data_IF_301787133251
#
_entry.id   IF_301787133251
#
_cell.length_a   1.000
_cell.length_b   1.000
_cell.length_c   1.000
_cell.angle_alpha   90.00
_cell.angle_beta   90.00
_cell.angle_gamma   90.00
#
_symmetry.space_group_name_H-M   'P 1'
#
loop_
_entity.id
_entity.type
_entity.pdbx_description
1 polymer ?
#
# COMPACT_ATOMS: atom_id res chain seq x y z
N UNK A 1 0.53 -14.26 21.58
CA UNK A 1 -0.91 -14.07 20.25
C UNK A 1 -0.83 -14.96 18.59
N UNK A 2 -1.85 -15.02 18.37
CA UNK A 2 -2.03 -15.54 16.94
C UNK A 2 -1.19 -15.11 15.77
N UNK A 3 -0.97 -15.86 14.77
CA UNK A 3 -0.34 -15.93 13.14
C UNK A 3 -1.53 -14.47 13.03
N UNK A 4 -2.91 -14.88 12.81
CA UNK A 4 -3.72 -13.90 12.22
C UNK A 4 -3.76 -12.99 12.51
N UNK A 5 -3.45 -12.16 13.98
CA UNK A 5 -3.91 -11.31 14.56
C UNK A 5 -2.45 -10.29 14.37
N UNK A 6 -1.41 -11.66 14.17
CA UNK A 6 0.54 -10.60 13.75
C UNK A 6 0.27 -10.13 12.46
N UNK A 7 -0.57 -11.14 11.63
CA UNK A 7 -0.49 -10.36 9.84
C UNK A 7 -1.23 -9.23 9.98
N UNK A 8 -2.59 -9.15 10.67
CA UNK A 8 -3.22 -8.41 10.53
C UNK A 8 -2.63 -6.63 11.17
N UNK A 9 -1.93 -6.53 12.14
CA UNK A 9 -1.31 -5.80 12.56
C UNK A 9 -0.45 -5.27 11.41
N UNK A 10 0.48 -6.24 11.26
CA UNK A 10 1.75 -6.02 9.87
C UNK A 10 0.69 -5.24 8.76
N UNK A 11 -0.05 -5.78 8.16
CA UNK A 11 -0.75 -4.65 6.91
C UNK A 11 -1.86 -3.52 7.60
N UNK A 12 -2.25 -3.56 8.56
CA UNK A 12 -2.38 -2.37 9.13
C UNK A 12 -1.06 -1.13 9.48
N UNK A 13 0.23 -1.39 10.20
CA UNK A 13 0.39 -0.66 10.38
C UNK A 13 2.07 -0.49 10.30
N UNK A 14 2.21 -1.88 9.10
CA UNK A 14 3.57 -1.83 8.49
C UNK A 14 4.47 -2.35 9.50
N UNK A 15 5.91 -2.42 9.20
CA UNK A 15 7.15 -3.23 9.49
C UNK A 15 7.29 -2.98 11.21
N UNK A 16 7.24 -1.21 10.84
CA UNK A 16 7.50 -0.67 12.20
C UNK A 16 6.72 -0.77 13.41
N UNK A 17 7.55 -1.55 13.91
CA UNK A 17 6.23 -2.13 15.62
C UNK A 17 6.59 -0.73 16.32
N UNK A 18 6.96 0.54 16.47
CA UNK A 18 6.92 1.32 17.27
C UNK A 18 5.82 2.19 16.67
N UNK A 19 4.71 1.72 15.44
CA UNK A 19 3.67 2.55 14.88
C UNK A 19 2.47 1.70 15.79
N UNK A 20 3.10 0.66 16.29
CA UNK A 20 1.75 -0.58 16.75
C UNK A 20 1.17 -0.42 17.60
N UNK A 21 -0.36 -0.44 18.44
CA UNK A 21 -1.12 -0.48 19.50
C UNK A 21 -0.27 -0.70 20.61
N UNK A 22 0.10 0.35 21.99
CA UNK A 22 1.21 0.37 22.85
C UNK A 22 0.93 -1.39 23.85
N UNK A 23 -0.29 -2.16 23.27
CA UNK A 23 -0.94 -3.26 24.20
C UNK A 23 -0.27 -4.40 23.34
N UNK A 24 -0.08 -4.51 21.91
CA UNK A 24 0.05 -5.18 21.10
C UNK A 24 1.45 -5.80 20.77
N UNK A 25 2.17 -4.56 21.54
CA UNK A 25 3.90 -4.28 21.22
C UNK A 25 5.19 -5.93 21.89
N UNK A 26 4.40 -5.64 22.86
CA UNK A 26 5.12 -6.79 23.91
C UNK A 26 4.89 -8.31 23.79
N UNK A 27 3.34 -8.85 23.10
CA UNK A 27 2.83 -9.71 22.62
C UNK A 27 3.81 -10.25 21.21
N UNK A 28 3.77 -9.43 19.94
CA UNK A 28 4.33 -8.89 18.95
C UNK A 28 6.14 -9.59 19.30
N UNK A 29 6.79 -9.04 20.19
CA UNK A 29 7.98 -9.22 19.78
C UNK A 29 8.46 -10.58 20.73
N UNK A 30 6.92 -11.14 21.81
CA UNK A 30 7.42 -12.59 22.25
C UNK A 30 7.10 -13.28 20.99
N UNK A 31 6.15 -13.35 20.27
CA UNK A 31 6.01 -14.14 19.21
C UNK A 31 6.87 -13.93 18.21
N UNK A 32 7.44 -12.65 17.98
CA UNK A 32 8.58 -12.80 16.98
C UNK A 32 9.97 -13.96 17.42
N UNK A 33 10.20 -13.44 18.48
CA UNK A 33 11.30 -13.99 19.10
C UNK A 33 11.01 -15.50 19.08
N UNK A 34 10.01 -16.09 19.08
CA UNK A 34 9.41 -17.59 19.13
C UNK A 34 9.49 -17.63 17.64
N UNK A 35 9.26 -17.09 16.15
CA UNK A 35 8.44 -17.53 15.65
C UNK A 35 9.52 -16.79 14.15
N UNK A 36 10.56 -16.29 14.07
CA UNK A 36 11.86 -15.08 13.84
C UNK A 36 12.00 -15.88 12.66
N UNK A 37 11.83 -17.24 12.49
CA UNK A 37 12.45 -17.41 10.85
C UNK A 37 11.39 -17.83 9.85
N UNK A 38 10.28 -18.13 10.13
CA UNK A 38 8.99 -18.15 9.66
C UNK A 38 8.28 -16.73 9.42
N UNK A 39 8.41 -15.72 9.76
CA UNK A 39 7.99 -14.69 10.06
C UNK A 39 9.19 -13.63 9.17
N UNK A 40 10.20 -14.22 8.81
CA UNK A 40 11.28 -13.30 7.99
C UNK A 40 10.77 -12.97 6.94
N UNK A 41 10.03 -13.56 6.42
CA UNK A 41 9.76 -13.14 4.70
C UNK A 41 8.93 -12.62 4.76
N UNK A 42 7.87 -12.53 5.78
CA UNK A 42 6.70 -11.82 5.66
C UNK A 42 7.26 -10.47 5.87
N UNK A 43 8.42 -10.07 7.45
CA UNK A 43 8.36 -8.54 7.77
C UNK A 43 9.30 -8.33 6.65
N UNK A 44 10.36 -9.00 5.61
CA UNK A 44 11.21 -8.39 4.62
C UNK A 44 10.17 -7.81 3.32
N UNK A 45 8.81 -8.43 3.19
CA UNK A 45 7.97 -7.97 2.14
C UNK A 45 6.91 -6.70 2.63
N UNK A 46 7.12 -6.59 3.99
CA UNK A 46 6.45 -5.32 4.41
C UNK A 46 7.60 -4.33 4.83
N UNK A 47 8.75 -4.30 5.18
CA UNK A 47 9.57 -2.95 5.12
C UNK A 47 9.98 -3.11 3.65
N UNK A 48 10.23 -3.97 2.84
CA UNK A 48 10.54 -3.30 1.25
C UNK A 48 9.52 -2.28 0.88
N UNK A 49 8.32 -2.40 1.13
CA UNK A 49 6.91 -1.97 1.19
C UNK A 49 7.31 -0.26 1.67
N UNK A 50 7.67 -0.19 2.95
CA UNK A 50 7.98 0.74 3.93
C UNK A 50 8.88 1.86 3.42
N UNK A 51 9.90 1.29 2.90
CA UNK A 51 11.35 1.39 2.63
C UNK A 51 10.57 2.67 1.75
N UNK A 52 9.98 1.88 0.90
CA UNK A 52 9.88 2.66 -0.78
C UNK A 52 8.51 4.14 -0.93
N UNK A 53 7.53 3.73 0.60
CA UNK A 53 6.66 4.80 0.72
C UNK A 53 7.97 5.70 1.55
N UNK A 54 8.57 5.61 2.52
CA UNK A 54 9.63 6.47 2.81
C UNK A 54 10.51 7.80 1.89
N UNK A 55 11.43 6.92 0.77
CA UNK A 55 11.33 7.51 -0.38
C UNK A 55 9.90 8.44 -0.89
N UNK A 56 9.51 8.40 -0.91
CA UNK A 56 8.49 9.29 -1.39
C UNK A 56 7.77 10.14 -0.80
N UNK A 57 8.23 9.78 0.86
CA UNK A 57 7.90 11.13 1.63
C UNK A 57 8.95 12.14 1.93
N UNK A 58 10.11 12.03 1.14
CA UNK A 58 11.24 12.96 1.06
C UNK A 58 11.07 13.89 0.71
N UNK A 59 9.88 13.86 0.13
CA UNK A 59 9.35 15.34 -0.55
C UNK A 59 9.74 16.59 0.50
N UNK A 60 9.72 17.92 -0.27
CA UNK A 60 9.70 19.04 0.81
C UNK A 60 8.53 19.43 2.15
N UNK A 61 8.92 19.55 3.22
CA UNK A 61 7.55 19.98 3.92
C UNK A 61 6.49 20.88 3.09
N UNK A 62 5.34 20.45 3.30
CA UNK A 62 4.44 21.56 2.32
C UNK A 62 4.26 22.91 3.52
N UNK A 63 4.33 24.05 2.56
CA UNK A 63 4.43 25.07 3.00
C UNK A 63 3.16 25.23 3.86
N UNK A 64 3.43 26.50 4.93
CA UNK A 64 2.38 26.10 6.12
C UNK A 64 0.87 27.13 5.48
N UNK A 65 0.88 27.95 4.61
CA UNK A 65 0.02 28.73 3.46
C UNK A 65 -0.83 27.38 2.66
N UNK A 66 0.01 26.44 2.32
CA UNK A 66 -0.59 25.23 1.77
C UNK A 66 -1.48 24.28 2.77
N UNK A 67 -1.24 23.59 3.96
CA UNK A 67 -1.93 23.19 4.95
C UNK A 67 -3.26 23.67 5.40
N UNK A 68 -2.67 25.46 5.87
CA UNK A 68 -3.65 26.38 6.03
C UNK A 68 -5.26 26.23 5.17
N UNK A 69 -4.47 26.93 3.59
CA UNK A 69 -5.79 26.74 2.37
C UNK A 69 -6.48 25.24 2.29
N UNK A 70 -6.01 24.13 2.71
CA UNK A 70 -6.11 22.84 2.70
C UNK A 70 -7.23 22.68 3.91
N UNK A 71 -6.99 22.65 4.85
CA UNK A 71 -7.56 22.70 6.42
C UNK A 71 -8.60 23.52 6.46
N UNK A 72 -9.02 24.84 5.61
CA UNK A 72 -9.83 26.11 5.29
C UNK A 72 -10.74 25.67 4.28
N UNK A 73 -9.96 24.76 3.33
CA UNK A 73 -11.10 24.16 2.30
C UNK A 73 -12.02 22.94 2.63
N UNK A 74 -11.10 22.28 3.98
CA UNK A 74 -11.62 20.70 3.86
C UNK A 74 -13.21 20.81 4.33
N UNK A 75 -13.86 20.00 3.29
CA UNK A 75 -16.15 20.64 4.03
C UNK A 75 -15.76 19.74 5.46
N UNK A 76 -16.29 21.21 6.10
CA UNK A 76 -16.72 20.68 7.60
C UNK A 76 -17.72 19.70 7.63
N UNK A 77 -17.54 18.48 8.04
CA UNK A 77 -18.46 17.52 8.42
C UNK A 77 -19.70 18.25 8.95
N UNK A 78 -20.56 18.36 7.95
CA UNK A 78 -21.72 18.87 8.64
C UNK A 78 -22.09 17.94 9.94
N UNK A 79 -22.53 18.27 10.96
CA UNK A 79 -22.96 17.09 11.75
C UNK A 79 -24.36 16.24 12.04
N UNK A 80 -24.24 15.86 11.12
CA UNK A 80 -25.13 14.86 10.93
C UNK A 80 -26.20 14.58 12.11
N UNK A 81 -27.91 15.00 12.06
CA UNK A 81 -28.48 14.55 13.31
C UNK A 81 -28.28 13.56 13.65
N UNK A 82 -28.32 13.25 15.40
CA UNK A 82 -27.56 12.20 15.70
C UNK A 82 -28.94 10.96 16.42
N UNK A 83 -29.59 10.70 15.00
CA UNK A 83 -30.93 10.17 14.81
C UNK A 83 -30.58 9.60 13.24
N UNK A 84 -30.24 9.13 12.76
CA UNK A 84 -30.50 8.38 11.26
C UNK A 84 -30.38 6.84 11.38
N UNK A 85 -31.56 6.39 11.88
CA UNK A 85 -31.39 4.62 11.48
C UNK A 85 -30.67 4.06 10.59
N UNK A 86 -29.66 3.84 10.72
CA UNK A 86 -28.52 2.99 9.67
C UNK A 86 -29.23 1.98 8.77
N UNK A 87 -29.89 1.23 9.48
CA UNK A 87 -30.37 -0.02 8.80
C UNK A 87 -30.02 -0.18 7.66
N UNK A 88 -30.47 1.24 6.68
CA UNK A 88 -30.23 0.63 4.89
C UNK A 88 -28.94 0.48 4.21
N UNK A 89 -28.13 1.75 5.56
CA UNK A 89 -26.85 1.92 4.84
C UNK A 89 -25.64 0.65 4.10
N UNK A 90 -26.04 0.03 6.11
CA UNK A 90 -25.55 -1.48 5.84
C UNK A 90 -25.60 -2.16 4.78
N UNK A 91 -26.57 -2.53 4.11
CA UNK A 91 -26.80 -3.06 2.70
C UNK A 91 -26.09 -2.32 1.26
N UNK A 92 -25.74 -0.99 1.82
CA UNK A 92 -25.09 -0.26 0.63
C UNK A 92 -23.58 -0.45 0.73
N UNK A 93 -23.13 -0.75 1.59
CA UNK A 93 -21.26 -1.40 1.67
C UNK A 93 -21.32 -2.71 1.23
N UNK A 94 -22.26 -3.24 1.82
CA UNK A 94 -22.04 -5.16 1.09
C UNK A 94 -22.29 -4.91 -0.33
N UNK A 95 -23.64 -4.29 -0.83
CA UNK A 95 -23.07 -4.16 -2.29
C UNK A 95 -21.74 -3.45 -3.13
N UNK A 96 -21.51 -3.14 -2.17
CA UNK A 96 -20.02 -2.32 -3.02
C UNK A 96 -18.94 -3.31 -2.73
N UNK A 97 -18.72 -3.76 -1.75
CA UNK A 97 -17.62 -4.93 -1.53
C UNK A 97 -17.64 -6.29 -2.59
N UNK A 98 -18.82 -6.47 -3.15
CA UNK A 98 -19.44 -7.47 -4.21
C UNK A 98 -18.77 -7.02 -5.63
N UNK A 99 -19.31 -6.05 -5.61
CA UNK A 99 -18.85 -5.16 -7.43
C UNK A 99 -17.31 -5.88 -7.41
N UNK A 100 -16.58 -5.00 -6.20
CA UNK A 100 -15.02 -4.91 -6.17
C UNK A 100 -14.24 -6.27 -6.40
N UNK A 101 -15.05 -7.31 -5.72
CA UNK A 101 -14.37 -8.41 -6.05
C UNK A 101 -14.56 -9.46 -7.16
N UNK A 102 -16.08 -8.96 -7.80
CA UNK A 102 -15.92 -9.47 -9.39
C UNK A 102 -15.48 -9.17 -10.33
N UNK A 103 -15.32 -7.38 -10.20
CA UNK A 103 -13.75 -6.84 -11.36
C UNK A 103 -12.62 -7.14 -11.13
N UNK A 104 -12.34 -7.19 -9.54
CA UNK A 104 -10.79 -7.89 -9.80
C UNK A 104 -10.67 -9.85 -10.12
N UNK A 105 -11.66 -10.24 -10.00
CA UNK A 105 -11.72 -11.76 -10.29
C UNK A 105 -12.03 -12.07 -11.56
N UNK A 106 -12.57 -11.06 -12.56
CA UNK A 106 -12.53 -11.41 -14.05
C UNK A 106 -11.33 -10.28 -14.87
N UNK A 107 -10.93 -9.19 -14.32
CA UNK A 107 -9.19 -9.06 -14.61
C UNK A 107 -8.06 -10.20 -14.36
N UNK A 108 -8.32 -11.03 -13.43
CA UNK A 108 -7.35 -11.66 -13.39
C UNK A 108 -7.34 -12.35 -14.21
N UNK A 109 -8.56 -13.35 -13.84
CA UNK A 109 -8.71 -14.56 -15.48
C UNK A 109 -8.81 -14.39 -16.36
N UNK A 110 -8.98 -13.28 -17.36
CA UNK A 110 -9.03 -13.09 -18.68
C UNK A 110 -7.24 -12.21 -18.57
N UNK A 111 -6.74 -12.19 -17.68
CA UNK A 111 -4.87 -11.82 -18.22
C UNK A 111 -4.21 -12.96 -18.11
N UNK A 112 -4.55 -13.87 -19.37
CA UNK A 112 -3.61 -15.16 -19.58
C UNK A 112 -2.11 -14.49 -19.93
N UNK A 113 -1.36 -15.18 -19.12
CA UNK A 113 0.00 -14.37 -19.23
C UNK A 113 0.46 -14.58 -20.62
N UNK A 114 0.61 -13.83 -21.62
CA UNK A 114 0.78 -13.75 -22.80
C UNK A 114 2.50 -13.08 -22.42
N UNK A 115 3.24 -14.30 -23.18
CA UNK A 115 4.48 -14.03 -23.49
C UNK A 115 5.15 -12.31 -23.73
N UNK A 116 4.40 -12.23 -24.85
CA UNK A 116 4.66 -10.20 -24.56
C UNK A 116 4.78 -9.11 -23.46
N UNK A 117 4.35 -9.78 -22.45
CA UNK A 117 4.43 -8.96 -21.63
C UNK A 117 5.57 -8.68 -20.99
N UNK A 118 6.65 -9.96 -20.65
CA UNK A 118 8.12 -9.90 -20.09
C UNK A 118 8.61 -9.29 -21.18
N UNK A 119 8.65 -9.31 -22.59
CA UNK A 119 8.97 -8.00 -23.43
C UNK A 119 8.63 -6.71 -23.04
N UNK A 120 7.39 -6.28 -23.10
CA UNK A 120 7.10 -5.34 -22.55
C UNK A 120 7.62 -4.54 -21.48
N UNK A 121 8.12 -5.16 -20.29
CA UNK A 121 8.67 -4.91 -19.11
C UNK A 121 9.97 -4.29 -18.96
N UNK A 122 11.06 -5.48 -20.21
CA UNK A 122 12.10 -5.21 -20.97
C UNK A 122 12.37 -4.25 -21.22
N UNK A 123 11.58 -4.11 -22.17
CA UNK A 123 12.09 -2.74 -23.01
C UNK A 123 11.38 -1.75 -22.50
N UNK A 124 10.55 -1.28 -21.46
CA UNK A 124 10.63 -0.23 -20.30
C UNK A 124 11.24 0.05 -19.72
N UNK A 125 12.51 -0.61 -19.40
CA UNK A 125 13.89 -0.24 -18.68
C UNK A 125 15.00 -0.54 -19.54
N UNK A 126 15.13 -0.90 -20.46
CA UNK A 126 16.20 -0.85 -21.64
C UNK A 126 16.13 0.74 -21.80
N UNK A 127 17.38 1.49 -21.28
CA UNK A 127 17.86 2.40 -21.51
C UNK A 127 18.09 2.40 -23.40
N UNK A 128 17.95 3.60 -23.94
CA UNK A 128 18.04 3.62 -26.23
C UNK A 128 19.35 3.44 -26.11
N UNK A 129 20.21 3.19 -26.95
CA UNK A 129 21.02 2.82 -27.20
C UNK A 129 21.95 3.54 -27.62
N UNK A 130 22.52 4.29 -26.61
CA UNK A 130 23.75 5.41 -26.69
C UNK A 130 24.28 5.39 -28.25
N UNK A 131 24.02 6.75 -28.86
CA UNK A 131 24.27 6.13 -30.17
C UNK A 131 26.04 7.09 -30.56
N UNK A 132 26.78 5.97 -29.95
CA UNK A 132 28.51 6.25 -30.24
C UNK A 132 28.57 6.65 -31.76
N UNK A 133 28.94 8.09 -32.36
CA UNK A 133 29.20 8.47 -33.61
C UNK A 133 30.26 7.67 -33.82
N UNK A 134 30.60 6.75 -34.63
CA UNK A 134 31.45 6.28 -35.58
C UNK A 134 32.03 7.77 -36.35
N UNK A 135 33.07 8.19 -36.02
CA UNK A 135 33.96 9.31 -37.27
C UNK A 135 34.53 8.21 -37.90
N UNK A 136 34.30 8.20 -38.69
CA UNK A 136 34.80 7.95 -40.48
C UNK A 136 36.60 8.66 -40.17
N UNK A 137 37.83 8.37 -40.29
CA UNK A 137 38.89 9.05 -41.87
C UNK A 137 39.53 7.55 -42.63
N UNK A 138 38.98 7.75 -43.44
CA UNK A 138 39.90 7.84 -44.50
C UNK A 138 41.24 7.13 -45.14
#
# INVERSE_FOLDING_TARGET
MDRARFEHLLDAYGADFRRWPANERVPAEAFMRENAQVLAPLLDTAGALDAKLDLARSSPSPSAGLISRIVAAAPRARAAPRRTNYAPAGWALAACTLLGVLIGYSGGALAAPSADQDDYFAAAFEAPPTMIDTGDPG
#
